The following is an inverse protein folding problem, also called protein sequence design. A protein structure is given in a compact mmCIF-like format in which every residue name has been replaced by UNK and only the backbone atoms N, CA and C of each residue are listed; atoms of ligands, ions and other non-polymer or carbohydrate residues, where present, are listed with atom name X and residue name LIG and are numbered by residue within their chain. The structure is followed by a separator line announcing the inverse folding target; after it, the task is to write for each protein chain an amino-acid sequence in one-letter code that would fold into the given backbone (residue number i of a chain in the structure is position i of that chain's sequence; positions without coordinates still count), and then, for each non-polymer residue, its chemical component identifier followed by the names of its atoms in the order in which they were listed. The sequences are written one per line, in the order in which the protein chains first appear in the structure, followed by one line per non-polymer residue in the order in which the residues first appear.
data_IF_121672912207
#
_entry.id   IF_121672912207
#
_cell.length_a   1.000
_cell.length_b   1.000
_cell.length_c   1.000
_cell.angle_alpha   90.00
_cell.angle_beta   90.00
_cell.angle_gamma   90.00
#
_symmetry.space_group_name_H-M   'P 1'
#
loop_
_entity.id
_entity.type
_entity.pdbx_description
1 polymer ?
#
# COMPACT_ATOMS: atom_id res chain seq x y z
N UNK A 1 3.29 14.70 -39.15
CA UNK A 1 1.94 13.96 -37.59
C UNK A 1 3.03 13.10 -36.95
N UNK A 2 3.09 12.99 -36.29
CA UNK A 2 3.47 12.34 -34.87
C UNK A 2 2.76 11.23 -34.55
N UNK A 3 3.04 9.98 -34.17
CA UNK A 3 2.16 8.23 -33.49
C UNK A 3 3.05 8.47 -32.14
N UNK A 4 2.16 8.37 -31.06
CA UNK A 4 1.78 8.14 -30.06
C UNK A 4 1.33 6.84 -29.49
N UNK A 5 2.06 5.74 -29.24
CA UNK A 5 1.39 4.11 -28.88
C UNK A 5 1.43 4.36 -27.52
N UNK A 6 0.08 3.66 -26.98
CA UNK A 6 -0.35 3.62 -25.29
C UNK A 6 -0.64 1.87 -24.85
N UNK A 7 -0.52 1.72 -24.02
CA UNK A 7 -1.26 0.44 -23.81
C UNK A 7 -3.08 0.52 -23.96
N UNK A 8 -3.25 2.07 -22.70
CA UNK A 8 -5.01 1.46 -22.90
C UNK A 8 -5.88 2.84 -23.59
N UNK A 9 -7.04 2.63 -23.75
CA UNK A 9 -7.62 3.62 -24.30
C UNK A 9 -7.93 5.02 -23.38
N UNK A 10 -8.00 4.96 -22.10
CA UNK A 10 -7.89 6.03 -21.02
C UNK A 10 -6.71 7.10 -21.35
N UNK A 11 -5.86 6.42 -21.36
CA UNK A 11 -4.33 6.61 -21.45
C UNK A 11 -4.28 7.48 -22.25
N UNK A 12 -4.36 6.97 -23.42
CA UNK A 12 -4.85 7.68 -24.93
C UNK A 12 -5.37 8.76 -25.18
N UNK A 13 -7.05 8.83 -24.75
CA UNK A 13 -8.08 10.06 -24.26
C UNK A 13 -6.70 11.27 -23.79
N UNK A 14 -6.74 10.56 -22.26
CA UNK A 14 -6.15 12.02 -21.79
C UNK A 14 -4.71 12.22 -22.10
N UNK A 15 -3.68 11.62 -22.56
CA UNK A 15 -2.89 11.92 -23.51
C UNK A 15 -3.11 13.41 -24.30
N UNK A 16 -3.79 12.61 -25.40
CA UNK A 16 -4.52 13.66 -26.41
C UNK A 16 -5.62 15.00 -26.08
N UNK A 17 -5.66 15.43 -24.27
CA UNK A 17 -5.80 16.46 -23.94
C UNK A 17 -4.49 17.17 -23.48
N UNK A 18 -3.32 16.93 -23.68
CA UNK A 18 -2.07 17.42 -23.64
C UNK A 18 -1.34 17.85 -24.88
N UNK A 19 -1.39 16.83 -25.87
CA UNK A 19 -0.81 17.10 -26.83
C UNK A 19 -1.28 17.51 -27.97
N UNK A 20 -1.15 18.68 -28.78
CA UNK A 20 -2.19 19.20 -29.79
C UNK A 20 -2.03 18.60 -30.71
N UNK A 21 -2.59 18.90 -32.38
CA UNK A 21 -2.99 18.27 -33.64
C UNK A 21 -1.63 17.81 -34.38
N UNK A 22 -0.72 17.95 -33.85
CA UNK A 22 0.66 17.02 -34.25
C UNK A 22 0.64 15.79 -33.84
N UNK A 23 -0.17 15.17 -32.72
CA UNK A 23 0.19 13.94 -32.31
C UNK A 23 -0.78 12.78 -32.35
N UNK A 24 -1.21 11.90 -33.19
CA UNK A 24 -2.24 10.36 -33.01
C UNK A 24 -1.58 10.67 -32.21
N UNK A 25 -2.42 9.80 -31.10
CA UNK A 25 -2.70 8.67 -30.37
C UNK A 25 -3.19 7.48 -30.44
N UNK A 26 -2.94 6.53 -30.16
CA UNK A 26 -3.53 5.31 -30.16
C UNK A 26 -3.39 4.19 -29.33
N UNK A 27 -4.09 3.13 -29.13
CA UNK A 27 -4.13 2.16 -27.68
C UNK A 27 -3.88 1.27 -28.22
N UNK A 28 -2.77 0.00 -27.89
CA UNK A 28 -2.59 -1.18 -28.18
C UNK A 28 -3.48 -2.53 -27.32
N UNK A 29 -4.49 -1.91 -26.41
CA UNK A 29 -5.53 -2.62 -25.15
C UNK A 29 -4.76 -3.53 -24.86
N UNK A 30 -3.52 -3.36 -24.13
CA UNK A 30 -2.86 -4.18 -23.43
C UNK A 30 -1.91 -5.02 -24.60
N UNK A 31 -1.01 -6.44 -23.76
CA UNK A 31 -0.25 -7.43 -24.85
C UNK A 31 -0.39 -7.73 -26.20
N UNK A 32 -0.07 -7.75 -27.42
CA UNK A 32 -0.43 -7.42 -28.56
C UNK A 32 -0.40 -8.59 -29.22
N UNK A 33 0.63 -9.41 -28.21
CA UNK A 33 1.63 -11.09 -28.44
C UNK A 33 1.24 -11.85 -27.21
N UNK A 34 1.04 -12.67 -27.62
CA UNK A 34 1.21 -13.71 -26.09
C UNK A 34 1.80 -14.97 -26.57
N UNK A 35 1.97 -15.80 -25.68
CA UNK A 35 2.12 -17.47 -26.04
C UNK A 35 0.99 -18.14 -26.11
N UNK A 36 1.01 -19.09 -27.28
CA UNK A 36 -0.42 -19.49 -27.57
C UNK A 36 -0.93 -21.10 -25.97
N UNK A 37 -2.40 -20.48 -26.46
CA UNK A 37 -3.05 -21.13 -25.06
C UNK A 37 -2.65 -22.66 -24.78
N UNK A 38 -2.82 -23.54 -25.86
CA UNK A 38 -2.69 -24.68 -25.77
C UNK A 38 -1.46 -25.27 -25.92
N UNK A 39 -0.55 -25.06 -26.55
CA UNK A 39 0.89 -25.29 -26.86
C UNK A 39 2.01 -24.81 -25.28
N UNK A 40 3.23 -25.67 -25.15
CA UNK A 40 4.35 -25.09 -24.68
C UNK A 40 4.68 -23.81 -25.39
N UNK A 41 4.71 -23.82 -26.17
CA UNK A 41 5.23 -22.52 -27.24
C UNK A 41 6.49 -22.03 -26.65
N UNK A 42 7.32 -22.87 -25.89
CA UNK A 42 9.00 -22.16 -25.45
C UNK A 42 9.53 -23.46 -26.16
N UNK A 43 10.93 -23.13 -26.83
CA UNK A 43 11.85 -23.82 -27.20
C UNK A 43 13.50 -24.41 -26.41
N UNK A 44 13.14 -25.15 -25.45
CA UNK A 44 13.71 -25.73 -24.16
C UNK A 44 15.32 -26.43 -24.77
N UNK A 45 15.48 -26.42 -25.97
CA UNK A 45 16.52 -26.76 -26.48
C UNK A 45 17.10 -25.88 -27.36
N UNK A 46 16.58 -24.44 -28.03
CA UNK A 46 17.42 -23.58 -28.29
C UNK A 46 17.07 -22.03 -27.49
N UNK A 47 17.61 -22.08 -26.20
CA UNK A 47 17.81 -20.88 -25.42
C UNK A 47 16.33 -20.39 -24.87
N UNK A 48 15.38 -21.64 -24.59
CA UNK A 48 14.41 -20.85 -24.02
C UNK A 48 12.82 -19.66 -25.04
N UNK A 49 13.43 -19.76 -25.73
CA UNK A 49 13.35 -19.23 -26.99
C UNK A 49 11.53 -19.34 -27.46
N UNK A 50 10.79 -17.98 -26.88
CA UNK A 50 9.13 -18.14 -26.97
C UNK A 50 8.78 -17.80 -28.54
N UNK A 51 7.73 -18.81 -28.55
CA UNK A 51 6.81 -18.42 -29.50
C UNK A 51 5.81 -17.86 -29.71
N UNK A 52 5.44 -16.59 -30.02
CA UNK A 52 5.13 -15.74 -29.50
C UNK A 52 4.08 -15.53 -30.87
N UNK A 53 2.86 -15.65 -30.67
CA UNK A 53 1.41 -15.30 -31.31
C UNK A 53 0.73 -13.84 -31.44
N UNK A 54 0.35 -13.56 -32.80
CA UNK A 54 -0.39 -12.22 -32.54
C UNK A 54 -1.93 -12.34 -31.43
N UNK A 55 -2.26 -11.99 -30.67
CA UNK A 55 -3.53 -11.97 -29.90
C UNK A 55 -5.10 -11.66 -30.37
N UNK A 56 -5.58 -12.64 -31.21
CA UNK A 56 -7.06 -12.27 -32.07
C UNK A 56 -7.36 -11.02 -31.43
N UNK A 57 -8.03 -11.18 -30.69
CA UNK A 57 -8.75 -9.79 -29.98
C UNK A 57 -8.47 -8.38 -30.28
N UNK A 58 -6.75 -8.33 -31.46
CA UNK A 58 -6.44 -7.20 -31.12
C UNK A 58 -5.58 -6.55 -32.18
N UNK A 59 -6.22 -7.64 -33.01
CA UNK A 59 -5.60 -7.37 -35.04
C UNK A 59 -6.38 -6.08 -35.14
N UNK A 60 -7.13 -5.56 -34.79
CA UNK A 60 -7.88 -4.09 -35.26
C UNK A 60 -7.13 -2.80 -34.65
N UNK A 61 -6.32 -3.40 -33.49
CA UNK A 61 -5.73 -2.26 -32.58
C UNK A 61 -4.13 -1.96 -33.57
N UNK A 62 -4.28 -3.69 -33.82
CA UNK A 62 -2.81 -3.53 -34.48
C UNK A 62 -2.72 -2.86 -35.92
N UNK A 63 -3.80 -3.19 -36.37
CA UNK A 63 -4.05 -2.22 -38.25
C UNK A 63 -4.59 -0.85 -37.97
N UNK A 64 -4.83 -0.32 -37.09
CA UNK A 64 -4.79 0.93 -36.98
C UNK A 64 -3.55 1.49 -36.48
N UNK A 65 -2.91 1.10 -35.66
CA UNK A 65 -1.06 1.50 -35.88
C UNK A 65 -0.26 1.74 -36.73
N UNK A 66 -0.32 0.18 -37.55
CA UNK A 66 0.29 0.36 -38.70
C UNK A 66 -0.24 1.29 -39.48
N UNK A 67 -1.23 1.21 -39.88
CA UNK A 67 -2.09 2.47 -40.94
C UNK A 67 -1.28 3.95 -40.64
N UNK A 68 -1.89 4.25 -39.52
CA UNK A 68 -1.10 5.68 -38.70
C UNK A 68 0.45 5.64 -38.56
N UNK A 69 1.08 4.41 -38.53
CA UNK A 69 2.75 4.34 -38.64
C UNK A 69 2.99 5.18 -40.08
N UNK A 70 2.69 4.40 -40.90
CA UNK A 70 2.85 4.86 -42.44
C UNK A 70 2.43 6.09 -42.19
N UNK A 71 1.69 6.96 -41.95
CA UNK A 71 1.79 8.38 -41.88
C UNK A 71 2.57 9.72 -41.05
N UNK A 72 3.30 8.60 -40.21
CA UNK A 72 3.88 9.15 -38.81
C UNK A 72 5.34 9.49 -39.14
N UNK A 73 5.91 10.53 -39.19
CA UNK A 73 7.03 10.81 -39.35
C UNK A 73 7.95 10.53 -37.89
N UNK A 74 7.30 10.66 -36.76
CA UNK A 74 8.24 9.65 -35.36
C UNK A 74 6.50 9.46 -34.99
N UNK A 75 7.52 7.94 -34.18
CA UNK A 75 6.38 6.79 -34.05
C UNK A 75 7.22 6.72 -32.30
N UNK A 76 6.04 7.35 -31.09
CA UNK A 76 6.56 7.17 -29.62
C UNK A 76 5.82 6.30 -29.11
N UNK A 77 6.51 5.20 -28.53
CA UNK A 77 6.06 4.07 -27.84
C UNK A 77 6.12 4.74 -26.16
N UNK A 78 4.61 4.84 -25.56
CA UNK A 78 4.48 5.66 -24.38
C UNK A 78 4.05 4.27 -23.53
N UNK A 79 3.82 3.44 -23.22
CA UNK A 79 3.75 2.59 -22.26
C UNK A 79 4.10 2.52 -21.20
N UNK A 80 3.80 2.00 -20.06
CA UNK A 80 4.53 2.23 -18.74
C UNK A 80 5.68 1.88 -17.98
N UNK A 81 6.03 2.71 -17.39
CA UNK A 81 7.73 2.43 -17.10
C UNK A 81 8.06 1.47 -16.05
N UNK A 82 7.48 0.05 -16.54
CA UNK A 82 7.85 -1.42 -15.58
C UNK A 82 8.36 -2.19 -16.86
N UNK A 83 8.69 -3.55 -16.77
CA UNK A 83 9.21 -4.50 -17.31
C UNK A 83 7.89 -4.68 -17.92
N UNK A 84 6.51 -4.91 -17.83
CA UNK A 84 5.51 -5.09 -18.89
C UNK A 84 5.21 -4.30 -19.52
N UNK A 85 5.33 -2.68 -19.43
CA UNK A 85 5.54 -1.93 -20.30
C UNK A 85 6.47 -1.87 -21.98
N UNK A 86 7.76 -2.53 -20.97
CA UNK A 86 9.02 -2.47 -21.57
C UNK A 86 8.48 -3.43 -22.71
N UNK A 87 8.29 -4.81 -22.19
CA UNK A 87 7.79 -6.04 -23.07
C UNK A 87 6.48 -5.63 -24.43
N UNK A 88 5.58 -4.98 -23.54
CA UNK A 88 4.54 -4.67 -24.77
C UNK A 88 5.25 -3.23 -25.94
N UNK A 89 6.11 -2.53 -25.50
CA UNK A 89 7.38 -1.68 -26.63
C UNK A 89 7.70 -2.49 -27.65
N UNK A 90 8.27 -3.64 -26.95
CA UNK A 90 9.48 -4.28 -27.60
C UNK A 90 8.59 -5.32 -29.14
N UNK A 91 7.60 -5.78 -28.38
CA UNK A 91 6.08 -6.61 -29.08
C UNK A 91 6.01 -4.97 -30.31
N UNK A 92 5.16 -3.73 -29.97
CA UNK A 92 5.06 -3.03 -30.96
C UNK A 92 5.96 -2.67 -31.89
N UNK A 93 7.41 -2.57 -31.37
CA UNK A 93 8.15 -2.24 -32.25
C UNK A 93 8.52 -3.18 -33.48
N UNK A 94 8.06 -4.97 -33.20
CA UNK A 94 8.43 -6.16 -34.24
C UNK A 94 7.22 -5.96 -34.78
N UNK A 95 6.13 -5.73 -34.83
CA UNK A 95 4.66 -5.39 -35.25
C UNK A 95 4.91 -4.43 -36.31
N UNK A 96 5.89 -3.33 -35.71
CA UNK A 96 5.99 -2.22 -36.63
C UNK A 96 6.94 -2.79 -37.93
N UNK A 97 8.12 -3.62 -37.64
CA UNK A 97 8.88 -3.96 -38.12
C UNK A 97 8.95 -4.79 -39.25
N UNK A 98 7.66 -5.42 -38.99
CA UNK A 98 7.04 -5.82 -40.31
C UNK A 98 6.43 -5.87 -40.85
N UNK A 99 6.57 -4.73 -40.83
CA UNK A 99 5.79 -3.95 -42.26
C UNK A 99 6.93 -2.88 -42.92
N UNK A 100 7.87 -3.22 -43.39
CA UNK A 100 9.34 -2.83 -43.33
C UNK A 100 9.28 -2.38 -44.88
N UNK A 101 8.60 -3.54 -45.94
CA UNK A 101 8.88 -2.92 -47.23
C UNK A 101 8.26 -1.65 -47.24
N UNK A 102 7.56 -0.47 -46.32
CA UNK A 102 7.16 0.38 -46.72
C UNK A 102 7.76 1.48 -45.41
N UNK A 103 8.08 1.28 -44.48
CA UNK A 103 8.39 1.84 -43.56
C UNK A 103 10.33 1.96 -43.54
N UNK A 104 10.83 3.13 -44.38
CA UNK A 104 11.62 3.32 -44.44
C UNK A 104 12.79 4.55 -43.85
N UNK A 105 12.00 5.29 -43.17
CA UNK A 105 12.26 6.11 -42.91
C UNK A 105 12.10 6.78 -41.20
N UNK A 106 11.02 5.80 -40.48
CA UNK A 106 10.06 6.43 -39.54
C UNK A 106 11.31 5.87 -38.59
N UNK A 107 11.10 7.00 -37.57
CA UNK A 107 12.19 6.28 -35.99
C UNK A 107 11.06 5.94 -34.68
N UNK A 108 11.55 4.98 -34.51
CA UNK A 108 10.88 4.73 -33.20
C UNK A 108 11.09 4.83 -32.43
N UNK A 109 10.49 5.64 -31.47
CA UNK A 109 10.99 6.07 -30.17
C UNK A 109 10.85 5.64 -28.54
N UNK A 110 11.17 5.20 -27.69
CA UNK A 110 10.29 5.12 -26.05
C UNK A 110 10.45 6.20 -25.10
N UNK A 111 9.51 6.57 -24.64
CA UNK A 111 9.01 7.65 -23.84
C UNK A 111 8.61 6.91 -22.40
N UNK A 112 8.86 7.48 -21.21
CA UNK A 112 8.49 6.64 -20.13
C UNK A 112 8.27 8.04 -19.31
N UNK A 113 7.08 7.69 -18.67
CA UNK A 113 6.70 8.96 -17.60
C UNK A 113 6.02 8.10 -16.48
N UNK A 114 6.48 8.85 -15.28
CA UNK A 114 5.68 8.09 -13.34
C UNK A 114 4.72 8.98 -13.42
N UNK A 115 4.16 9.90 -14.41
CA UNK A 115 2.78 10.72 -13.93
C UNK A 115 2.55 11.45 -14.99
N UNK A 116 1.02 11.81 -15.69
CA UNK A 116 0.57 11.78 -16.74
C UNK A 116 0.49 13.23 -16.78
N UNK A 117 1.23 14.07 -16.56
CA UNK A 117 1.02 15.70 -16.70
C UNK A 117 1.66 16.43 -17.70
N UNK A 118 1.55 17.16 -18.27
CA UNK A 118 1.75 18.29 -19.46
C UNK A 118 3.48 18.54 -19.10
N UNK A 119 4.11 18.75 -18.35
CA UNK A 119 5.35 18.58 -18.32
C UNK A 119 6.19 17.61 -18.38
N UNK A 120 5.41 16.32 -17.77
CA UNK A 120 5.87 15.09 -17.82
C UNK A 120 6.48 14.11 -19.16
N UNK A 121 4.65 14.80 -20.27
CA UNK A 121 4.76 13.78 -21.64
C UNK A 121 5.38 15.27 -22.13
N UNK A 122 5.97 16.26 -22.20
CA UNK A 122 6.48 17.36 -22.71
C UNK A 122 8.12 16.38 -22.62
N UNK A 123 8.48 16.56 -21.04
CA UNK A 123 9.90 16.53 -20.94
C UNK A 123 10.13 14.65 -21.65
N UNK A 124 9.61 13.74 -21.41
CA UNK A 124 9.64 12.34 -22.29
C UNK A 124 9.89 12.39 -23.67
N UNK A 125 9.38 13.54 -24.16
CA UNK A 125 9.23 13.55 -25.95
C UNK A 125 10.59 14.05 -25.93
N UNK A 126 10.85 15.00 -25.80
CA UNK A 126 12.29 15.80 -25.69
C UNK A 126 13.66 15.07 -25.64
N UNK A 127 13.20 13.86 -24.44
CA UNK A 127 14.03 12.89 -24.13
C UNK A 127 13.49 11.30 -24.60
N UNK A 128 13.68 10.93 -25.28
CA UNK A 128 13.24 9.53 -25.36
C UNK A 128 14.87 8.59 -25.49
N UNK A 129 14.13 7.72 -25.08
CA UNK A 129 15.05 6.23 -24.43
C UNK A 129 15.19 5.39 -25.98
N UNK A 130 16.39 4.88 -25.91
CA UNK A 130 16.10 2.80 -26.47
C UNK A 130 14.67 2.23 -25.16
N UNK A 131 14.39 1.36 -26.08
CA UNK A 131 13.75 0.19 -25.34
C UNK A 131 15.11 -0.26 -24.74
N UNK A 132 14.45 -0.66 -23.07
CA UNK A 132 15.54 -1.32 -22.29
C UNK A 132 15.75 -3.07 -22.82
N UNK A 133 16.72 -3.21 -23.24
CA UNK A 133 16.33 -4.64 -23.93
C UNK A 133 16.54 -5.86 -22.04
N UNK A 134 17.32 -5.26 -21.04
CA UNK A 134 17.34 -5.87 -19.97
C UNK A 134 15.93 -6.26 -19.04
N UNK A 135 14.95 -5.37 -19.15
CA UNK A 135 14.15 -5.61 -18.74
C UNK A 135 13.02 -6.32 -19.87
N UNK A 136 12.80 -5.82 -20.75
CA UNK A 136 12.02 -7.15 -21.89
C UNK A 136 13.31 -8.91 -21.48
N UNK A 137 14.03 -8.34 -21.34
CA UNK A 137 14.35 -10.03 -21.55
C UNK A 137 14.03 -10.83 -19.42
N UNK A 138 14.02 -9.76 -18.58
CA UNK A 138 13.32 -9.80 -17.48
C UNK A 138 11.98 -10.45 -17.49
N UNK A 139 11.34 -9.50 -18.01
CA UNK A 139 9.78 -10.30 -18.46
C UNK A 139 9.30 -11.20 -19.14
N UNK A 140 10.00 -11.88 -20.23
CA UNK A 140 10.17 -13.20 -20.97
C UNK A 140 10.89 -13.71 -20.29
N UNK A 141 11.92 -14.24 -19.84
CA UNK A 141 12.11 -14.79 -18.26
C UNK A 141 11.32 -15.24 -17.13
N UNK A 142 10.48 -13.60 -16.76
CA UNK A 142 9.54 -14.55 -16.63
C UNK A 142 7.99 -15.15 -16.43
N UNK A 143 7.96 -14.88 -17.98
CA UNK A 143 6.53 -15.62 -18.83
C UNK A 143 6.99 -16.74 -19.43
N UNK A 144 8.62 -17.57 -19.16
CA UNK A 144 8.62 -18.34 -19.83
C UNK A 144 8.37 -19.36 -18.43
N UNK A 145 9.11 -18.90 -17.62
CA UNK A 145 9.35 -19.67 -16.19
C UNK A 145 8.04 -20.23 -15.54
N UNK A 146 6.77 -19.17 -16.04
CA UNK A 146 5.65 -19.01 -14.98
C UNK A 146 4.99 -20.25 -16.17
N UNK A 147 5.18 -20.24 -17.70
CA UNK A 147 4.99 -21.33 -18.76
C UNK A 147 5.21 -22.57 -18.56
N UNK A 148 6.59 -22.91 -17.84
CA UNK A 148 6.83 -24.27 -17.97
C UNK A 148 6.83 -24.70 -16.49
N UNK A 149 6.62 -24.29 -15.44
CA UNK A 149 6.12 -24.80 -14.50
C UNK A 149 4.39 -25.00 -14.67
N UNK A 150 3.58 -24.19 -14.79
CA UNK A 150 2.04 -24.32 -15.55
C UNK A 150 2.14 -25.58 -16.30
N UNK A 151 2.82 -25.80 -17.20
CA UNK A 151 2.52 -26.52 -18.26
C UNK A 151 3.02 -28.44 -17.94
N UNK A 152 4.05 -28.47 -17.14
CA UNK A 152 4.52 -29.39 -16.36
C UNK A 152 4.11 -29.39 -15.25
N UNK A 153 3.82 -28.95 -14.25
CA UNK A 153 3.40 -29.20 -12.93
C UNK A 153 1.80 -29.81 -13.10
N UNK A 154 1.00 -29.23 -14.18
CA UNK A 154 -0.74 -29.07 -13.77
C UNK A 154 -0.95 -30.38 -14.15
N UNK A 155 -0.30 -31.41 -15.01
CA UNK A 155 -1.02 -32.42 -15.27
C UNK A 155 -1.00 -33.54 -14.25
N UNK A 156 0.20 -33.33 -13.86
CA UNK A 156 0.49 -34.08 -12.33
C UNK A 156 -0.63 -33.64 -11.33
N UNK A 157 -0.47 -32.65 -11.09
CA UNK A 157 -2.09 -32.30 -10.25
C UNK A 157 -3.19 -32.91 -10.67
N UNK A 158 -3.87 -32.41 -11.72
CA UNK A 158 -4.88 -33.81 -12.29
C UNK A 158 -4.72 -35.38 -11.86
N UNK A 159 -3.59 -35.92 -11.99
CA UNK A 159 -3.66 -37.09 -11.68
C UNK A 159 -3.39 -37.46 -10.24
N UNK A 160 -2.54 -36.86 -9.60
CA UNK A 160 -2.65 -36.64 -8.07
C UNK A 160 -3.82 -36.17 -6.71
N UNK A 161 -4.14 -35.11 -8.21
CA UNK A 161 -5.45 -34.31 -7.06
C UNK A 161 -6.81 -34.19 -7.46
N UNK A 162 -7.03 -33.75 -8.51
CA UNK A 162 -8.22 -33.21 -9.32
C UNK A 162 -7.82 -32.39 -10.73
N UNK A 163 -8.67 -33.06 -11.54
CA UNK A 163 -8.77 -32.28 -12.68
C UNK A 163 -9.11 -31.41 -12.69
N UNK A 164 -8.22 -30.09 -13.79
CA UNK A 164 -8.75 -29.22 -13.83
C UNK A 164 -7.72 -27.84 -12.87
N UNK A 165 -7.17 -28.37 -11.85
CA UNK A 165 -6.45 -27.80 -11.19
C UNK A 165 -5.01 -27.08 -12.11
N UNK A 166 -4.93 -25.65 -11.58
CA UNK A 166 -3.17 -25.01 -12.58
C UNK A 166 -2.59 -25.28 -11.55
N UNK A 167 -1.23 -25.31 -11.98
CA UNK A 167 -0.23 -24.82 -11.18
C UNK A 167 0.70 -23.64 -11.18
N UNK A 168 0.90 -22.83 -10.38
CA UNK A 168 1.50 -21.89 -10.46
C UNK A 168 2.65 -21.57 -9.41
N UNK A 169 3.72 -21.09 -9.72
CA UNK A 169 5.10 -21.00 -9.17
C UNK A 169 5.01 -20.21 -7.30
N UNK A 170 3.95 -19.15 -7.91
CA UNK A 170 3.78 -18.07 -6.78
C UNK A 170 2.11 -18.39 -5.94
N UNK A 171 1.13 -18.95 -6.50
CA UNK A 171 0.16 -19.02 -6.74
C UNK A 171 0.20 -19.94 -5.26
N UNK A 172 1.26 -21.40 -5.32
CA UNK A 172 1.00 -22.26 -4.97
C UNK A 172 1.82 -21.80 -2.85
N UNK A 173 2.71 -21.26 -3.47
CA UNK A 173 3.49 -20.74 -2.12
C UNK A 173 2.14 -19.93 -1.40
N UNK A 174 1.95 -18.58 -1.75
CA UNK A 174 0.64 -17.94 -1.09
C UNK A 174 -0.48 -19.05 0.06
N UNK A 175 -1.10 -20.22 -1.09
CA UNK A 175 -2.03 -21.16 -0.74
C UNK A 175 -1.40 -21.61 0.35
N UNK A 176 0.06 -22.19 0.41
CA UNK A 176 0.67 -22.81 1.30
C UNK A 176 0.93 -22.03 2.82
N UNK A 177 0.87 -20.52 2.77
CA UNK A 177 1.15 -19.60 3.86
C UNK A 177 -0.20 -19.58 4.49
N UNK A 178 -1.58 -19.48 3.99
CA UNK A 178 -2.59 -19.56 4.31
C UNK A 178 -3.15 -21.09 4.92
N UNK A 179 -2.29 -21.84 4.23
CA UNK A 179 -2.45 -23.78 4.93
C UNK A 179 -2.05 -23.84 6.20
N UNK A 180 -0.59 -23.27 6.46
CA UNK A 180 0.20 -23.30 7.60
C UNK A 180 -0.34 -22.54 8.57
N UNK A 181 -0.98 -20.72 8.18
CA UNK A 181 -1.97 -20.37 9.68
C UNK A 181 -2.82 -20.98 10.00
N UNK A 182 -3.58 -21.89 8.95
CA UNK A 182 -4.78 -22.77 9.37
C UNK A 182 -4.67 -23.91 10.56
N UNK A 183 -3.70 -24.72 9.80
CA UNK A 183 -2.93 -25.60 10.79
C UNK A 183 -2.69 -25.10 12.72
N UNK A 184 -2.05 -23.90 12.18
CA UNK A 184 -1.37 -22.99 13.52
C UNK A 184 -2.72 -22.77 14.58
N UNK A 185 -4.02 -22.67 13.94
CA UNK A 185 -5.24 -22.26 14.40
C UNK A 185 -5.66 -23.38 14.84
N UNK A 186 -6.23 -24.71 14.21
CA UNK A 186 -6.33 -26.14 13.91
C UNK A 186 -5.15 -26.48 15.27
N UNK A 187 -4.15 -26.12 15.59
CA UNK A 187 -2.99 -26.86 16.85
C UNK A 187 -3.61 -26.12 18.07
N UNK A 188 -4.07 -24.67 17.95
CA UNK A 188 -4.21 -23.91 19.37
C UNK A 188 -4.83 -24.49 19.78
N UNK A 189 -4.31 -24.40 21.50
CA UNK A 189 -4.99 -25.11 22.88
C UNK A 189 -5.11 -23.84 23.68
N UNK A 190 -5.98 -23.70 23.73
CA UNK A 190 -6.85 -22.41 24.36
C UNK A 190 -6.93 -22.48 25.69
N UNK A 191 -6.16 -21.99 26.72
CA UNK A 191 -5.97 -21.81 27.75
C UNK A 191 -6.47 -20.48 28.62
N UNK A 192 -7.02 -21.05 29.89
CA UNK A 192 -7.76 -20.48 30.27
C UNK A 192 -7.63 -19.25 31.21
N UNK A 193 -7.65 -17.87 30.87
CA UNK A 193 -6.97 -16.47 31.97
C UNK A 193 -7.83 -15.57 32.60
N UNK A 194 -7.69 -15.11 33.37
CA UNK A 194 -8.67 -14.02 34.01
C UNK A 194 -8.03 -12.36 34.08
N UNK A 195 -8.87 -11.26 33.54
CA UNK A 195 -7.82 -10.19 33.66
C UNK A 195 -9.39 -9.00 35.13
N UNK A 196 -8.51 -8.54 35.82
CA UNK A 196 -8.66 -7.94 37.00
C UNK A 196 -9.18 -6.54 36.92
N UNK A 197 -10.40 -5.93 36.64
CA UNK A 197 -10.14 -4.69 37.24
C UNK A 197 -10.94 -3.81 38.02
N UNK A 198 -10.35 -2.92 38.42
CA UNK A 198 -10.85 -2.16 39.67
C UNK A 198 -11.14 -0.94 39.18
N UNK A 199 -12.88 -0.65 39.44
CA UNK A 199 -12.76 1.07 39.43
C UNK A 199 -12.49 1.92 40.82
N UNK A 200 -12.06 2.69 40.31
CA UNK A 200 -11.28 3.43 41.59
C UNK A 200 -11.78 4.94 41.26
N UNK A 201 -12.22 5.89 42.22
CA UNK A 201 -12.78 6.89 42.41
C UNK A 201 -11.02 8.06 43.70
N UNK A 202 -10.74 9.07 43.02
CA UNK A 202 -9.79 9.92 44.41
C UNK A 202 -10.81 10.53 45.27
N UNK A 203 -10.32 9.58 46.44
CA UNK A 203 -10.85 10.44 47.83
C UNK A 203 -10.83 12.25 47.48
N UNK A 204 -12.09 12.58 47.93
CA UNK A 204 -12.04 13.99 47.98
C UNK A 204 -11.02 14.16 49.38
N UNK A 205 -9.71 15.41 49.44
CA UNK A 205 -9.59 15.46 50.45
C UNK A 205 -10.11 16.92 51.09
N UNK A 206 -10.26 18.07 52.17
CA UNK A 206 -10.98 19.19 52.70
C UNK A 206 -10.18 20.17 51.79
N UNK A 207 -8.92 19.89 51.41
CA UNK A 207 -7.87 21.27 51.11
C UNK A 207 -7.91 21.67 49.53
N UNK A 208 -9.01 20.69 48.77
CA UNK A 208 -9.09 21.27 47.36
C UNK A 208 -10.59 21.16 46.67
N UNK A 209 -10.88 22.62 46.93
CA UNK A 209 -12.28 22.79 46.69
C UNK A 209 -12.93 22.51 45.12
N UNK A 210 -12.17 22.64 44.10
CA UNK A 210 -12.49 22.54 42.87
C UNK A 210 -11.80 21.31 41.65
N UNK A 211 -12.17 20.10 42.20
CA UNK A 211 -11.85 18.61 41.69
C UNK A 211 -13.08 18.35 40.65
N UNK A 212 -13.34 18.88 39.47
CA UNK A 212 -14.48 18.32 38.83
C UNK A 212 -15.06 16.91 38.93
N UNK A 213 -16.22 16.39 38.74
CA UNK A 213 -17.20 15.28 39.61
C UNK A 213 -16.34 13.82 38.80
N UNK A 214 -15.68 13.94 38.41
CA UNK A 214 -15.16 12.71 36.93
C UNK A 214 -14.04 12.15 37.62
N UNK A 215 -13.90 12.17 38.82
CA UNK A 215 -12.43 11.39 39.33
C UNK A 215 -12.18 10.06 39.06
N UNK A 216 -13.03 9.60 38.72
CA UNK A 216 -13.36 8.30 38.61
C UNK A 216 -12.31 7.14 37.20
N UNK A 217 -11.75 6.12 37.25
CA UNK A 217 -11.23 5.50 36.23
C UNK A 217 -10.56 4.39 36.46
N UNK A 218 -10.29 3.58 35.67
CA UNK A 218 -10.52 1.82 35.65
C UNK A 218 -8.91 1.73 35.65
N UNK A 219 -8.43 0.64 37.06
CA UNK A 219 -7.26 0.36 36.98
C UNK A 219 -7.03 -1.25 37.18
N UNK A 220 -6.25 -1.68 36.11
CA UNK A 220 -5.98 -3.66 35.58
C UNK A 220 -4.90 -4.04 36.38
N UNK A 221 -5.30 -5.07 37.44
CA UNK A 221 -4.17 -5.93 38.13
C UNK A 221 -3.05 -6.11 37.37
N UNK A 222 -1.80 -6.53 37.75
CA UNK A 222 -0.83 -6.31 37.10
C UNK A 222 0.04 -7.66 38.10
N UNK A 223 0.33 -7.65 39.31
CA UNK A 223 1.01 -7.93 40.15
C UNK A 223 0.08 -8.37 41.44
N UNK A 224 0.68 -9.65 41.93
CA UNK A 224 0.43 -10.05 43.39
C UNK A 224 1.70 -10.55 43.98
N UNK A 225 2.01 -9.85 45.03
CA UNK A 225 3.12 -10.25 45.76
C UNK A 225 4.18 -9.81 44.91
N UNK A 226 4.93 -8.82 44.25
CA UNK A 226 5.44 -8.49 43.24
C UNK A 226 5.95 -9.44 41.97
N UNK A 227 5.15 -9.83 41.89
CA UNK A 227 5.16 -11.15 40.91
C UNK A 227 4.01 -10.76 39.71
N UNK A 228 4.07 -10.81 38.96
CA UNK A 228 3.29 -10.99 37.58
C UNK A 228 2.30 -11.20 37.79
N UNK A 229 0.98 -10.93 37.65
CA UNK A 229 -0.61 -11.39 37.97
C UNK A 229 -0.83 -12.59 36.99
N UNK A 230 -0.94 -13.73 37.26
CA UNK A 230 -1.34 -15.09 36.51
C UNK A 230 -2.55 -15.41 37.08
N UNK A 231 -3.80 -15.04 36.40
CA UNK A 231 -4.78 -15.65 36.87
C UNK A 231 -5.74 -16.85 36.26
N UNK A 232 -5.61 -18.24 36.67
CA UNK A 232 -5.68 -19.21 35.79
C UNK A 232 -6.84 -19.64 35.69
N UNK A 233 -8.07 -19.34 36.48
CA UNK A 233 -9.49 -20.04 36.86
C UNK A 233 -10.76 -19.14 37.60
N UNK A 234 -11.37 -18.68 37.16
CA UNK A 234 -12.66 -18.04 38.13
C UNK A 234 -12.26 -18.35 40.10
N UNK A 235 -12.01 -19.40 40.39
CA UNK A 235 -11.82 -19.65 41.65
C UNK A 235 -10.49 -18.90 42.14
N UNK A 236 -9.67 -18.63 41.59
CA UNK A 236 -8.50 -17.59 41.61
C UNK A 236 -8.65 -16.49 41.36
N UNK A 237 -9.66 -16.29 40.45
CA UNK A 237 -10.38 -14.67 40.07
C UNK A 237 -11.08 -14.42 41.07
N UNK A 238 -12.03 -14.95 41.62
CA UNK A 238 -12.76 -14.58 42.92
C UNK A 238 -12.17 -14.30 44.55
N UNK A 239 -10.93 -15.10 45.00
CA UNK A 239 -10.31 -14.97 45.79
C UNK A 239 -9.72 -13.78 46.01
N UNK A 240 -9.11 -13.63 44.57
CA UNK A 240 -8.75 -11.83 44.25
C UNK A 240 -9.20 -10.79 44.53
N UNK A 241 -10.52 -10.68 43.81
CA UNK A 241 -11.81 -9.92 43.79
C UNK A 241 -12.26 -9.56 45.52
N UNK A 242 -12.10 -10.67 46.44
CA UNK A 242 -12.94 -10.80 47.49
C UNK A 242 -12.13 -10.30 48.25
N UNK A 243 -10.16 -10.32 48.00
CA UNK A 243 -9.54 -9.48 48.40
C UNK A 243 -9.36 -8.01 48.33
N UNK A 244 -9.62 -7.39 46.91
CA UNK A 244 -9.62 -6.27 46.50
C UNK A 244 -11.11 -5.42 46.63
N UNK A 245 -11.89 -6.18 47.07
CA UNK A 245 -13.02 -5.47 47.78
C UNK A 245 -13.15 -4.86 49.05
N UNK A 246 -12.03 -5.47 49.72
CA UNK A 246 -11.69 -5.13 51.34
C UNK A 246 -10.55 -4.03 51.44
N UNK A 247 -9.58 -4.20 50.43
CA UNK A 247 -8.78 -3.36 49.62
C UNK A 247 -8.09 -2.15 49.71
N UNK A 248 -7.46 -1.16 50.59
CA UNK A 248 -7.18 0.01 50.34
C UNK A 248 -6.34 0.62 49.45
N UNK A 249 -6.76 1.15 48.55
CA UNK A 249 -6.12 1.57 47.15
C UNK A 249 -5.16 3.03 47.40
N UNK A 250 -3.92 2.79 47.45
CA UNK A 250 -2.96 3.92 47.38
C UNK A 250 -2.04 4.23 46.14
N UNK A 251 -2.23 5.33 45.43
CA UNK A 251 -1.16 5.86 44.46
C UNK A 251 0.00 5.47 44.75
N UNK A 252 1.08 4.86 44.24
CA UNK A 252 2.50 4.60 44.48
C UNK A 252 2.99 5.69 43.60
N UNK A 253 2.91 5.94 42.31
CA UNK A 253 3.40 6.38 41.25
C UNK A 253 2.89 7.06 39.92
N UNK A 254 2.82 7.93 39.33
CA UNK A 254 2.28 8.93 38.17
C UNK A 254 3.43 9.31 37.41
N UNK A 255 3.36 8.27 36.67
CA UNK A 255 4.62 8.67 35.61
C UNK A 255 3.79 9.09 34.05
N UNK A 256 4.56 10.57 33.65
CA UNK A 256 4.06 11.21 32.17
C UNK A 256 4.79 11.55 31.72
N UNK A 257 4.84 11.29 29.94
CA UNK A 257 6.15 11.33 29.32
C UNK A 257 5.51 11.50 28.15
N UNK A 258 6.03 12.58 27.27
CA UNK A 258 5.39 13.41 26.06
C UNK A 258 6.02 11.61 24.66
N UNK A 259 5.24 11.22 23.81
CA UNK A 259 5.03 10.25 23.15
C UNK A 259 4.71 10.89 21.87
N UNK A 260 5.53 11.22 21.09
CA UNK A 260 5.88 11.68 19.39
C UNK A 260 5.47 10.40 18.33
N UNK A 261 4.52 10.81 17.58
CA UNK A 261 4.23 9.54 16.31
C UNK A 261 4.52 10.12 14.72
N UNK A 262 5.46 9.99 14.78
CA UNK A 262 5.94 10.19 13.35
C UNK A 262 4.67 10.06 12.38
N UNK A 263 4.08 10.31 11.57
CA UNK A 263 3.48 10.08 10.02
C UNK A 263 3.70 8.88 9.76
N UNK A 264 3.22 8.66 8.96
CA UNK A 264 3.28 7.28 8.39
C UNK A 264 3.76 7.57 6.82
N UNK A 265 4.77 7.27 5.75
CA UNK A 265 5.27 7.12 4.79
C UNK A 265 4.47 7.25 3.78
N UNK A 266 4.90 8.07 2.71
CA UNK A 266 3.44 8.20 1.40
C UNK A 266 3.91 6.57 0.85
N UNK A 267 2.54 5.92 0.24
CA UNK A 267 1.93 5.15 -0.09
C UNK A 267 2.83 4.41 -1.58
N UNK A 268 3.34 2.95 -0.72
CA UNK A 268 3.54 2.23 -2.13
C UNK A 268 2.13 1.32 -2.47
N UNK A 269 2.56 0.34 -3.31
CA UNK A 269 1.88 -0.55 -3.93
C UNK A 269 1.21 -1.29 -2.78
N UNK A 270 2.24 -1.98 -2.05
CA UNK A 270 1.25 -3.17 -0.58
C UNK A 270 0.65 -2.18 0.54
N UNK A 271 1.15 -0.93 0.67
CA UNK A 271 0.58 0.00 1.64
C UNK A 271 -0.26 0.24 1.49
N UNK A 272 -0.68 0.94 0.11
CA UNK A 272 -1.94 1.35 -0.73
C UNK A 272 -3.11 0.31 -0.16
N UNK A 273 -2.91 -0.80 -1.24
CA UNK A 273 -3.48 -2.36 -1.03
C UNK A 273 -4.26 -2.51 0.28
N UNK A 274 -3.09 -2.78 1.24
CA UNK A 274 -3.80 -2.90 2.69
C UNK A 274 -4.62 -2.24 3.17
N UNK A 275 -4.03 -0.39 2.99
CA UNK A 275 -5.37 0.49 3.41
C UNK A 275 -6.29 0.46 3.02
N UNK A 276 -6.47 0.23 1.09
CA UNK A 276 -7.71 -0.31 0.44
C UNK A 276 -8.63 -1.13 1.57
N UNK A 277 -8.10 -2.44 1.67
CA UNK A 277 -8.33 -3.33 2.40
C UNK A 277 -8.81 -3.55 3.86
N UNK A 278 -8.20 -2.65 4.70
CA UNK A 278 -8.17 -2.26 6.22
C UNK A 278 -9.57 -1.24 6.12
N UNK A 279 -9.64 -0.04 5.27
CA UNK A 279 -10.37 1.05 5.35
C UNK A 279 -11.78 0.73 5.01
N UNK A 280 -11.76 0.43 3.62
CA UNK A 280 -12.66 -0.05 2.58
C UNK A 280 -13.50 -1.39 2.64
N UNK A 281 -12.51 -2.05 2.89
CA UNK A 281 -13.07 -3.76 2.47
C UNK A 281 -12.89 -4.08 0.95
N UNK A 282 -11.94 -3.03 0.76
CA UNK A 282 -11.84 -3.83 -0.71
C UNK A 282 -10.61 -5.10 -0.98
N UNK A 283 -10.95 -6.07 -1.79
CA UNK A 283 -9.63 -6.75 -2.48
C UNK A 283 -8.77 -6.14 -2.92
N UNK A 284 -7.38 -6.31 -2.99
CA UNK A 284 -6.05 -5.63 -3.48
C UNK A 284 -6.83 -5.35 -5.06
N UNK A 285 -7.09 -6.54 -5.83
CA UNK A 285 -7.62 -6.31 -7.35
C UNK A 285 -8.30 -4.74 -7.03
N UNK A 286 -9.52 -5.33 -6.97
CA UNK A 286 -9.98 -3.57 -6.78
C UNK A 286 -9.62 -2.35 -6.73
N UNK A 287 -8.38 -2.34 -5.52
CA UNK A 287 -7.78 -1.25 -5.25
C UNK A 287 -7.07 -0.67 -6.31
N UNK A 288 -6.07 -1.89 -6.95
CA UNK A 288 -5.63 -1.53 -7.92
C UNK A 288 -6.42 -1.21 -9.50
N UNK A 289 -7.13 -1.70 -9.53
CA UNK A 289 -8.67 -1.31 -10.94
C UNK A 289 -8.53 0.14 -10.59
N UNK A 290 -8.85 0.68 -9.34
CA UNK A 290 -9.43 1.76 -8.73
C UNK A 290 -8.18 2.82 -9.54
N UNK A 291 -7.02 2.86 -9.02
CA UNK A 291 -5.65 3.22 -9.11
C UNK A 291 -4.82 3.54 -10.47
N UNK A 292 -4.73 2.25 -10.60
CA UNK A 292 -4.87 2.09 -12.41
C UNK A 292 -5.69 3.91 -12.96
N UNK A 293 -7.20 3.95 -12.88
CA UNK A 293 -8.08 4.68 -13.55
C UNK A 293 -7.47 5.88 -13.12
N UNK A 294 -7.34 5.96 -11.64
CA UNK A 294 -6.80 7.03 -11.12
C UNK A 294 -5.21 8.19 -11.70
N UNK A 295 -4.49 6.56 -12.12
CA UNK A 295 -3.07 7.08 -12.85
C UNK A 295 -3.35 7.69 -14.77
N UNK A 296 -4.41 6.97 -14.96
CA UNK A 296 -4.56 7.22 -16.45
C UNK A 296 -5.42 8.34 -16.56
N UNK A 297 -6.30 8.97 -15.86
CA UNK A 297 -6.76 9.93 -15.85
C UNK A 297 -6.09 11.52 -14.97
N UNK A 298 -4.31 10.69 -15.14
CA UNK A 298 -3.71 11.98 -14.59
C UNK A 298 -3.59 12.49 -13.12
N UNK A 299 -4.59 11.59 -12.54
CA UNK A 299 -4.56 12.56 -10.82
C UNK A 299 -3.51 11.85 -9.93
N UNK A 300 -3.33 10.39 -10.09
CA UNK A 300 -1.59 10.21 -9.16
C UNK A 300 -0.95 9.75 -9.49
N UNK A 301 0.56 9.63 -9.73
CA UNK A 301 1.86 8.85 -10.02
C UNK A 301 1.56 7.32 -10.41
N UNK A 302 2.40 6.77 -10.96
CA UNK A 302 2.35 5.65 -11.54
C UNK A 302 2.16 4.33 -10.07
N UNK A 303 0.72 3.51 -9.59
CA UNK A 303 1.06 3.21 -8.88
C UNK A 303 1.40 2.00 -8.37
N UNK A 304 2.02 1.04 -9.78
CA UNK A 304 2.93 0.18 -9.15
C UNK A 304 4.37 0.30 -8.93
N UNK A 305 4.88 0.88 -7.85
CA UNK A 305 5.48 1.18 -7.10
C UNK A 305 5.67 0.41 -5.60
N UNK A 306 7.07 -0.10 -5.13
CA UNK A 306 7.79 0.01 -3.75
C UNK A 306 8.73 1.26 -3.60
N UNK A 307 8.79 2.46 -4.21
CA UNK A 307 9.32 3.24 -3.46
C UNK A 307 8.37 4.31 -3.13
N UNK A 308 8.90 4.78 -1.93
CA UNK A 308 8.40 5.77 -0.55
C UNK A 308 9.02 7.30 -1.02
N UNK A 309 10.05 7.77 -2.16
CA UNK A 309 10.13 8.73 -2.31
C UNK A 309 9.90 9.46 -2.96
N UNK A 310 9.82 10.85 -2.75
CA UNK A 310 9.36 12.01 -3.50
C UNK A 310 9.84 12.86 -4.56
N UNK A 311 9.58 13.54 -5.31
CA UNK A 311 10.68 14.30 -6.36
C UNK A 311 10.32 15.84 -5.35
N UNK A 312 11.49 16.29 -5.23
CA UNK A 312 11.62 17.36 -5.04
C UNK A 312 10.85 18.42 -4.73
N UNK A 313 10.17 18.92 -6.32
CA UNK A 313 9.32 19.53 -7.07
C UNK A 313 7.31 19.50 -6.26
N UNK A 314 6.98 18.13 -5.72
CA UNK A 314 6.13 17.69 -5.44
C UNK A 314 5.94 17.75 -3.72
N UNK A 315 7.51 17.40 -3.32
CA UNK A 315 8.17 17.95 -1.37
C UNK A 315 7.60 19.85 -1.52
N UNK A 316 7.97 20.71 -1.83
CA UNK A 316 7.92 22.00 -2.44
C UNK A 316 6.83 22.36 -1.65
N UNK A 317 5.89 22.06 -3.32
CA UNK A 317 4.23 21.96 -3.25
C UNK A 317 3.77 21.55 -2.51
N UNK A 318 3.88 20.25 -1.49
CA UNK A 318 3.20 19.53 -0.21
C UNK A 318 3.40 20.78 0.79
N UNK A 319 4.54 21.01 0.70
CA UNK A 319 4.66 21.99 2.23
C UNK A 319 4.41 23.26 1.97
N UNK A 320 4.03 23.80 1.13
CA UNK A 320 3.83 24.94 0.79
C UNK A 320 1.85 25.29 1.04
N UNK A 321 1.41 23.98 0.23
CA UNK A 321 0.24 23.77 1.21
C UNK A 321 -0.14 23.43 2.31
N UNK A 322 0.78 22.38 3.41
CA UNK A 322 0.18 22.37 4.73
C UNK A 322 0.48 24.06 5.20
N UNK A 323 1.27 25.12 4.83
CA UNK A 323 1.71 26.12 5.38
C UNK A 323 0.35 26.77 5.43
N UNK A 324 -0.15 26.59 3.90
CA UNK A 324 -1.30 27.24 3.27
C UNK A 324 -2.70 27.47 4.72
N UNK A 325 -2.77 26.15 4.42
CA UNK A 325 -4.18 25.63 4.49
C UNK A 325 -4.21 25.20 6.27
N UNK A 326 -2.87 24.57 6.92
CA UNK A 326 -3.50 24.08 8.32
C UNK A 326 -1.95 24.95 9.25
N UNK A 327 -1.03 25.58 8.46
CA UNK A 327 0.09 26.72 9.36
C UNK A 327 1.15 26.23 9.89
N UNK A 328 1.99 27.03 10.18
CA UNK A 328 3.58 26.54 10.59
C UNK A 328 3.49 25.78 11.50
N UNK A 329 2.28 25.87 12.62
CA UNK A 329 2.86 24.67 13.73
C UNK A 329 2.56 23.13 12.79
N UNK A 330 2.08 22.95 12.06
CA UNK A 330 1.67 21.76 11.34
C UNK A 330 3.00 21.18 10.44
N UNK A 331 4.17 22.28 9.50
CA UNK A 331 5.22 21.96 9.00
C UNK A 331 6.23 21.81 9.93
N UNK A 332 6.74 20.95 9.69
CA UNK A 332 8.34 21.10 10.35
C UNK A 332 9.13 21.77 9.33
N UNK A 333 10.65 22.24 10.21
CA UNK A 333 11.27 23.01 9.54
C UNK A 333 12.09 22.44 8.55
N UNK A 334 12.51 20.75 8.47
CA UNK A 334 12.75 20.24 7.34
C UNK A 334 11.93 19.21 6.54
N UNK A 335 12.10 19.32 5.36
CA UNK A 335 11.49 18.52 4.88
C UNK A 335 11.98 16.57 5.53
N UNK A 336 10.77 16.24 5.15
CA UNK A 336 11.01 14.60 5.87
C UNK A 336 11.29 13.50 4.63
N UNK A 337 12.39 12.59 4.60
CA UNK A 337 12.41 12.02 3.81
C UNK A 337 12.43 10.41 4.44
N UNK A 338 11.85 9.38 3.19
CA UNK A 338 11.82 7.99 4.05
C UNK A 338 12.28 7.05 3.04
N UNK A 339 13.46 6.28 3.90
CA UNK A 339 14.02 5.38 4.16
C UNK A 339 13.79 3.83 3.25
N UNK A 340 13.60 3.55 2.24
CA UNK A 340 13.55 2.27 1.25
C UNK A 340 13.11 1.06 2.53
N UNK A 341 12.70 0.04 2.39
CA UNK A 341 12.91 -1.24 3.05
C UNK A 341 13.33 -2.07 2.15
N UNK A 342 13.60 -2.16 0.62
CA UNK A 342 13.75 -3.15 -0.13
C UNK A 342 15.01 -2.89 -1.21
N UNK A 343 15.82 -3.72 -0.82
CA UNK A 343 17.12 -3.44 -1.53
C UNK A 343 17.44 -3.79 -3.27
N UNK A 344 16.39 -4.38 -3.55
CA UNK A 344 16.06 -4.56 -5.11
C UNK A 344 15.58 -3.50 -5.77
N UNK A 345 14.66 -2.35 -4.99
CA UNK A 345 13.91 -1.22 -5.61
C UNK A 345 14.84 -0.44 -6.69
N UNK A 346 14.07 -0.49 -7.76
CA UNK A 346 14.65 0.56 -8.44
C UNK A 346 14.63 1.98 -8.13
N UNK A 347 15.43 2.87 -8.21
CA UNK A 347 15.57 4.00 -7.60
C UNK A 347 15.02 4.96 -8.44
N UNK A 348 13.99 5.17 -9.66
CA UNK A 348 13.74 6.08 -10.43
C UNK A 348 12.10 6.01 -10.40
N UNK A 349 11.84 5.15 -9.05
CA UNK A 349 10.12 5.22 -9.09
C UNK A 349 9.55 6.35 -8.01
N UNK A 350 8.70 6.91 -8.29
CA UNK A 350 8.09 7.90 -6.87
C UNK A 350 7.29 6.77 -6.59
N UNK A 351 7.28 7.65 -5.14
CA UNK A 351 5.63 6.71 -4.34
C UNK A 351 4.39 7.25 -4.54
N UNK A 352 3.28 6.38 -4.60
CA UNK A 352 1.74 6.57 -4.62
C UNK A 352 1.30 7.85 -4.50
N UNK A 353 1.05 8.88 -4.90
CA UNK A 353 0.79 9.98 -4.76
C UNK A 353 -0.03 10.82 -5.61
N UNK A 354 -0.89 12.21 -5.47
CA UNK A 354 -1.20 13.06 -6.05
C UNK A 354 -0.46 13.78 -7.37
N UNK A 355 -0.32 14.06 -8.76
CA UNK A 355 0.03 14.36 -9.95
C UNK A 355 0.44 16.02 -9.02
N UNK A 356 -0.95 16.77 -8.69
CA UNK A 356 -0.63 18.04 -7.36
C UNK A 356 -1.70 17.65 -6.58
N UNK A 357 -1.07 18.71 -5.64
CA UNK A 357 -1.41 18.74 -4.50
C UNK A 357 -3.11 19.07 -4.01
N UNK A 358 -3.02 20.18 -5.19
CA UNK A 358 -4.39 21.37 -4.82
C UNK A 358 -5.77 20.83 -5.85
N UNK A 359 -5.01 19.72 -7.03
CA UNK A 359 -6.40 19.14 -7.18
C UNK A 359 -7.52 18.81 -6.88
N UNK A 360 -8.66 19.01 -6.85
CA UNK A 360 -9.90 18.25 -6.65
C UNK A 360 -10.20 16.79 -7.43
N UNK A 361 -10.54 15.65 -6.99
CA UNK A 361 -10.69 14.83 -7.32
C UNK A 361 -12.61 15.53 -8.21
N UNK A 362 -11.98 15.23 -9.79
CA UNK A 362 -13.31 15.41 -10.79
C UNK A 362 -13.23 14.54 -11.66
N UNK A 363 -13.81 12.96 -11.35
CA UNK A 363 -14.10 12.55 -12.36
C UNK A 363 -15.58 12.16 -12.83
N UNK A 364 -16.29 12.42 -13.51
CA UNK A 364 -17.77 12.19 -13.92
C UNK A 364 -17.62 10.87 -14.56
N UNK A 365 -18.05 9.89 -13.81
CA UNK A 365 -18.57 8.55 -14.50
C UNK A 365 -19.02 8.04 -13.19
N UNK A 366 -20.43 7.56 -13.20
CA UNK A 366 -21.21 7.12 -12.02
C UNK A 366 -20.81 5.84 -11.18
N UNK A 367 -20.11 4.87 -11.94
CA UNK A 367 -19.87 3.72 -11.42
C UNK A 367 -18.32 3.78 -10.80
N UNK A 368 -17.57 4.31 -11.05
CA UNK A 368 -15.96 4.67 -10.51
C UNK A 368 -15.74 5.98 -9.78
N UNK A 369 -16.77 6.98 -9.55
CA UNK A 369 -16.40 8.46 -9.41
C UNK A 369 -16.63 7.86 -7.85
N UNK A 370 -16.99 7.06 -6.77
CA UNK A 370 -17.46 7.48 -5.71
C UNK A 370 -16.00 6.46 -5.23
N UNK A 371 -15.61 5.52 -5.88
CA UNK A 371 -14.50 4.71 -5.48
C UNK A 371 -13.58 5.12 -5.90
N UNK A 372 -13.25 5.79 -6.96
CA UNK A 372 -11.97 6.54 -7.56
C UNK A 372 -11.73 7.82 -6.45
N UNK A 373 -12.79 8.71 -5.51
CA UNK A 373 -12.97 9.52 -5.01
C UNK A 373 -12.33 9.25 -3.08
N UNK A 374 -12.74 7.96 -2.62
CA UNK A 374 -11.94 7.54 -1.73
C UNK A 374 -11.46 7.11 -1.51
N UNK A 375 -9.88 6.77 -2.83
CA UNK A 375 -9.05 6.20 -2.65
C UNK A 375 -7.85 7.06 -2.69
N UNK A 376 -8.75 7.99 -4.29
CA UNK A 376 -7.91 9.44 -3.98
C UNK A 376 -7.37 10.57 -2.83
N UNK A 377 -8.66 10.18 -2.06
CA UNK A 377 -8.58 11.13 -0.55
C UNK A 377 -8.12 10.74 0.32
N UNK A 378 -7.76 9.07 0.14
CA UNK A 378 -6.56 8.51 1.21
C UNK A 378 -5.03 8.83 0.69
N UNK A 379 -5.06 8.56 -0.66
CA UNK A 379 -3.79 8.87 -1.10
C UNK A 379 -3.27 10.12 -0.86
N UNK A 380 -4.27 11.35 -0.86
CA UNK A 380 -3.86 12.81 -1.11
C UNK A 380 -3.43 12.55 0.83
N UNK A 381 -4.50 12.32 1.92
CA UNK A 381 -4.50 12.20 3.19
C UNK A 381 -2.71 11.88 3.23
N UNK A 382 -2.53 10.73 3.27
CA UNK A 382 -1.65 10.32 3.32
C UNK A 382 -0.24 10.86 2.67
N UNK A 383 -0.14 11.74 1.46
CA UNK A 383 0.88 12.46 1.37
C UNK A 383 1.17 13.50 1.95
N UNK A 384 0.03 14.29 1.98
CA UNK A 384 -0.02 15.65 2.67
C UNK A 384 0.58 15.25 4.46
N UNK A 385 -0.01 14.44 5.12
CA UNK A 385 0.15 14.12 6.11
C UNK A 385 1.37 13.81 6.74
N UNK A 386 2.45 12.99 5.43
CA UNK A 386 3.78 12.45 5.08
C UNK A 386 4.63 13.61 5.57
N UNK A 387 4.48 14.45 5.06
CA UNK A 387 5.32 15.76 5.33
C UNK A 387 4.48 17.07 6.35
N UNK A 388 3.67 16.73 7.19
CA UNK A 388 3.08 17.29 8.46
C UNK A 388 4.25 17.15 10.04
N UNK A 389 4.17 17.57 10.78
CA UNK A 389 4.62 17.15 12.33
C UNK A 389 4.03 16.35 12.74
N UNK A 390 4.97 15.87 13.78
CA UNK A 390 4.94 14.20 14.98
C UNK A 390 3.24 15.12 15.63
N UNK A 391 2.59 13.89 15.40
CA UNK A 391 1.50 13.94 16.37
C UNK A 391 2.59 13.44 18.17
N UNK A 392 1.76 14.65 18.89
CA UNK A 392 2.72 14.74 20.10
C UNK A 392 1.29 13.92 21.25
N UNK A 393 1.50 12.86 21.96
CA UNK A 393 0.67 12.90 23.00
C UNK A 393 1.29 12.89 24.38
N UNK A 394 0.56 13.11 25.62
CA UNK A 394 0.67 12.68 26.53
C UNK A 394 0.69 11.72 27.32
N UNK A 395 1.25 10.96 27.49
CA UNK A 395 1.14 9.34 28.10
C UNK A 395 1.03 9.58 28.99
N UNK A 396 0.09 9.24 30.13
CA UNK A 396 0.06 8.78 31.29
C UNK A 396 -0.02 7.78 31.88
N UNK A 397 0.56 7.01 33.06
CA UNK A 397 0.79 5.91 33.96
C UNK A 397 0.38 5.77 35.24
N UNK A 398 -0.52 5.27 35.67
CA UNK A 398 -0.72 5.32 37.10
C UNK A 398 -0.29 3.68 38.06
N UNK A 399 0.68 4.25 38.48
CA UNK A 399 0.63 2.49 39.87
C UNK A 399 -0.01 3.08 40.86
N UNK A 400 -1.20 1.63 40.75
CA UNK A 400 -1.92 1.43 42.26
C UNK A 400 -1.58 0.55 43.49
N UNK A 401 -0.84 0.55 44.58
CA UNK A 401 -0.95 -0.39 45.40
C UNK A 401 -2.35 -0.42 45.57
N UNK A 402 -3.00 -1.88 46.15
CA UNK A 402 -4.15 -2.35 46.89
C UNK A 402 -3.50 -3.38 48.09
N UNK A 403 -3.65 -2.87 49.30
CA UNK A 403 -4.07 -4.05 50.57
C UNK A 403 -4.89 -4.27 51.59
N UNK A 404 -5.30 -5.13 51.52
CA UNK A 404 -5.88 -5.84 52.42
C UNK A 404 -5.74 -5.75 53.15
N UNK A 405 -6.87 -4.62 54.58
CA UNK A 405 -6.61 -4.31 56.11
C UNK A 405 -7.04 -5.84 57.07
N UNK A 406 -5.99 -6.22 57.71
CA UNK A 406 -6.38 -7.02 58.40
C UNK A 406 -7.41 -7.25 59.42
N UNK A 407 -8.37 -8.27 59.52
CA UNK A 407 -9.50 -8.33 60.36
C UNK A 407 -8.84 -8.45 61.89
N UNK A 408 -8.03 -8.87 62.04
CA UNK A 408 -7.14 -9.82 63.30
C UNK A 408 -5.53 -9.23 63.35
N UNK A 409 -5.23 -9.15 64.50
CA UNK A 409 -3.63 -8.68 64.76
C UNK A 409 -2.48 -10.27 64.57
N UNK A 410 -3.51 -11.58 64.07
CA UNK A 410 -2.63 -12.82 64.36
C UNK A 410 -3.07 -13.50 62.41
N UNK A 411 -3.84 -12.77 61.98
CA UNK A 411 -4.03 -13.48 60.87
C UNK A 411 -2.91 -13.14 59.16
N UNK A 412 -2.61 -14.24 58.51
CA UNK A 412 -1.74 -14.28 57.93
C UNK A 412 -1.60 -12.80 57.09
N UNK A 413 -0.23 -12.40 56.85
CA UNK A 413 -0.31 -11.29 55.99
C UNK A 413 -1.15 -11.09 54.08
N UNK A 414 -2.20 -10.31 54.53
CA UNK A 414 -3.22 -9.99 53.01
C UNK A 414 -1.98 -9.97 51.86
N UNK A 415 -2.62 -10.47 51.16
CA UNK A 415 -1.82 -9.95 49.52
C UNK A 415 -1.05 -8.79 49.12
N UNK A 416 -0.45 -8.31 48.26
CA UNK A 416 -0.07 -6.81 47.70
C UNK A 416 -0.60 -7.03 46.72
N UNK A 417 -0.89 -5.81 46.32
CA UNK A 417 -1.62 -5.84 44.84
C UNK A 417 -1.33 -4.76 43.85
N UNK A 418 -0.81 -5.16 42.84
CA UNK A 418 -0.15 -3.98 42.07
C UNK A 418 -1.23 -4.04 40.69
N UNK A 419 -1.74 -2.48 40.60
CA UNK A 419 -2.22 -1.97 39.73
C UNK A 419 -2.47 -1.11 38.96
N UNK A 420 -2.65 -0.93 37.73
CA UNK A 420 -2.12 -0.21 36.91
C UNK A 420 -3.40 0.70 35.92
N UNK A 421 -3.02 1.96 35.48
CA UNK A 421 -4.15 2.67 34.58
C UNK A 421 -3.17 2.89 33.53
N UNK A 422 -3.09 2.83 32.63
CA UNK A 422 -2.43 3.71 31.48
C UNK A 422 -3.23 5.11 30.38
N UNK A 423 -3.21 5.66 30.55
CA UNK A 423 -3.77 7.01 29.43
C UNK A 423 -2.87 7.41 28.45
N UNK A 424 -3.40 7.94 26.95
CA UNK A 424 -3.02 8.80 25.84
C UNK A 424 -4.01 10.23 25.85
N UNK A 425 -3.80 11.48 26.27
CA UNK A 425 -4.34 12.59 25.74
C UNK A 425 -3.81 13.28 24.39
N UNK A 426 -4.18 13.48 23.29
CA UNK A 426 -3.68 14.66 22.28
C UNK A 426 -3.53 15.83 22.48
N UNK A 427 -1.91 16.08 22.80
CA UNK A 427 -2.06 17.41 23.29
C UNK A 427 -2.00 17.88 22.28
N UNK A 428 -2.29 17.51 20.64
CA UNK A 428 -2.54 18.44 19.84
C UNK A 428 -2.58 19.73 19.58
N UNK A 429 -1.97 20.54 19.76
CA UNK A 429 -1.71 22.43 19.73
C UNK A 429 -3.49 22.80 20.12
N UNK A 430 -3.62 22.92 20.73
CA UNK A 430 -4.70 23.73 21.53
C UNK A 430 -5.10 25.01 20.86
N UNK A 431 -5.95 24.92 19.93
CA UNK A 431 -6.23 25.89 19.21
C UNK A 431 -7.89 26.01 19.92
#
# INVERSE_FOLDING_TARGET
MNLIVVESPTKARTLSRFLGSEYDVEATMGHIKDLPKSELAVDIEHNFEPDYVVVEKKKDSIKRIKENALKASNIYIATDPDREGEAIAQHVKEILRDTQNDIRETNVLRIAFHEITRDAVEDAIQHPRSIDKNLVDAQIARRVLDRLVGYKLSPLLWKKVRRGLSAGRVQSVTVRLIVEREREIEAFKAEEYWEIFSEVKKLSTPEVKDVPTSGVFVVKLVRIDDKKAEIKNEVEAGKVVSDLEKSDYKVLDVRKKEVRKSPYPPFTTSTMTQAGARIFGWSAKRTMSIAQRLYEEGLITYHRTDSVNLASAAVSKVRDYIEKNYGKNYLPERSRFFKKTSRLAQEAHEAVRPTDVNTKFEIRNSKFEKDGERLYELIWKRFVACQMEYCVFDETVIDVEARTTPEAKDAPTSGVYGLRASGRTSTGNKR
#
